data_IF_539405056784
#
_entry.id   IF_539405056784
#
_cell.length_a   1.000
_cell.length_b   1.000
_cell.length_c   1.000
_cell.angle_alpha   90.00
_cell.angle_beta   90.00
_cell.angle_gamma   90.00
#
_symmetry.space_group_name_H-M   'P 1'
#
loop_
_entity.id
_entity.type
_entity.pdbx_description
1 polymer ?
#
# COMPACT_ATOMS: atom_id res chain seq x y z
N UNK A 1 4.85 9.63 -5.00
CA UNK A 1 4.92 8.50 -3.72
C UNK A 1 5.56 7.28 -3.62
N UNK A 2 6.52 6.72 -2.51
CA UNK A 2 6.61 5.35 -2.57
C UNK A 2 6.40 4.66 -1.65
N UNK A 3 6.21 3.61 -1.95
CA UNK A 3 5.07 2.66 -1.13
C UNK A 3 6.23 1.31 -0.87
N UNK A 4 6.40 1.71 0.62
CA UNK A 4 7.46 0.58 1.33
C UNK A 4 6.84 -0.68 2.16
N UNK A 5 6.67 -1.93 1.41
CA UNK A 5 5.80 -2.64 2.49
C UNK A 5 6.71 -3.35 3.21
N UNK A 6 5.42 -3.55 4.64
CA UNK A 6 7.10 -4.12 5.51
C UNK A 6 5.19 -4.53 6.69
N UNK A 7 5.75 -5.93 6.24
CA UNK A 7 4.23 -6.64 7.26
C UNK A 7 5.56 -7.38 8.39
N UNK A 8 6.73 -7.40 8.57
CA UNK A 8 6.97 -8.23 9.68
C UNK A 8 6.37 -9.73 9.74
N UNK A 9 5.86 -9.98 11.18
CA UNK A 9 4.68 -11.46 10.94
C UNK A 9 3.06 -11.34 10.85
N UNK A 10 2.84 -10.13 10.53
CA UNK A 10 1.73 -9.95 10.04
C UNK A 10 1.37 -10.95 8.46
N UNK A 11 0.08 -11.31 8.39
CA UNK A 11 -0.66 -12.08 7.34
C UNK A 11 -0.91 -10.96 6.47
N UNK A 12 -1.67 -9.31 7.04
CA UNK A 12 -1.94 -8.66 6.06
C UNK A 12 -1.77 -7.50 6.69
N UNK A 13 -1.61 -6.19 6.34
CA UNK A 13 -2.01 -4.74 7.01
C UNK A 13 -2.57 -3.67 5.95
N UNK A 14 -3.42 -2.87 6.36
CA UNK A 14 -4.09 -1.42 5.49
C UNK A 14 -3.85 -0.48 6.58
N UNK A 15 -3.58 0.57 5.27
CA UNK A 15 -3.29 1.96 5.92
C UNK A 15 -3.73 3.31 4.95
N UNK A 16 -3.85 4.09 5.87
CA UNK A 16 -4.81 5.29 4.63
C UNK A 16 -3.52 6.69 5.25
N UNK A 17 -3.49 7.80 4.40
CA UNK A 17 -2.32 8.47 4.30
C UNK A 17 -3.16 9.71 3.91
N UNK A 18 -3.43 10.43 4.31
CA UNK A 18 -4.32 11.95 3.93
C UNK A 18 -3.61 12.75 3.08
N UNK A 19 -3.48 13.27 1.63
CA UNK A 19 -2.71 13.69 0.87
C UNK A 19 -3.94 15.13 0.61
N UNK A 20 -3.09 16.17 0.19
CA UNK A 20 -4.02 17.58 -0.43
C UNK A 20 -5.46 17.14 -1.42
N UNK A 21 -4.74 15.96 -2.21
CA UNK A 21 -5.71 15.64 -3.24
C UNK A 21 -7.09 14.64 -2.81
N UNK A 22 -6.75 13.54 -1.74
CA UNK A 22 -7.85 13.07 -1.38
C UNK A 22 -6.73 11.96 -0.76
N UNK A 23 -7.67 10.06 0.15
CA UNK A 23 -6.56 9.85 1.00
C UNK A 23 -6.28 8.75 0.01
N UNK A 24 -5.18 8.57 -0.08
CA UNK A 24 -4.43 7.20 -0.75
C UNK A 24 -4.46 6.13 0.67
N UNK A 25 -4.98 5.19 0.33
CA UNK A 25 -5.15 4.15 0.54
C UNK A 25 -4.31 2.85 0.15
N UNK A 26 -3.62 1.86 1.11
CA UNK A 26 -2.64 1.11 0.65
C UNK A 26 -2.82 -0.35 1.29
N UNK A 27 -2.85 -1.28 0.98
CA UNK A 27 -3.13 -2.78 1.31
C UNK A 27 -2.24 -3.55 1.31
N UNK A 28 -1.33 -4.23 1.68
CA UNK A 28 -0.33 -5.18 1.76
C UNK A 28 -0.86 -6.92 2.30
N UNK A 29 -1.12 -7.60 1.32
CA UNK A 29 -0.86 -9.18 1.60
C UNK A 29 0.20 -9.96 1.29
N UNK A 30 0.61 -11.22 2.38
CA UNK A 30 1.61 -12.10 2.60
C UNK A 30 0.87 -12.91 1.89
N UNK A 31 1.46 -13.27 0.32
CA UNK A 31 0.99 -14.16 -0.27
C UNK A 31 1.80 -15.74 0.11
N UNK A 32 0.88 -17.02 -0.42
CA UNK A 32 1.20 -18.31 0.18
C UNK A 32 2.68 -18.89 -0.10
N UNK A 33 2.64 -17.98 -1.15
CA UNK A 33 4.37 -17.94 -1.58
C UNK A 33 5.38 -17.37 -0.82
N UNK A 34 4.97 -16.66 -0.10
CA UNK A 34 5.99 -15.66 0.57
C UNK A 34 6.18 -14.44 0.07
N UNK A 35 5.48 -14.00 -1.08
CA UNK A 35 5.36 -12.75 -2.00
C UNK A 35 4.53 -12.05 -1.08
N UNK A 36 4.56 -10.85 -1.42
CA UNK A 36 4.19 -9.59 -0.57
C UNK A 36 3.26 -8.90 -2.32
N UNK A 37 2.09 -8.68 -2.00
CA UNK A 37 0.82 -8.32 -2.87
C UNK A 37 0.95 -7.02 -2.22
N UNK A 38 0.54 -5.76 -3.04
CA UNK A 38 0.46 -4.77 -2.84
C UNK A 38 -0.14 -3.94 -3.35
N UNK A 39 -1.81 -3.56 -2.88
CA UNK A 39 -3.28 -2.57 -3.29
C UNK A 39 -3.08 -1.81 -3.11
N UNK A 40 -3.57 -0.35 -4.30
CA UNK A 40 -3.91 1.21 -3.69
C UNK A 40 -4.68 1.60 -4.37
N UNK A 41 -5.37 2.73 -3.75
CA UNK A 41 -6.23 3.46 -3.80
C UNK A 41 -5.92 4.66 -4.12
N UNK A 42 -4.94 5.09 -4.70
CA UNK A 42 -5.00 6.92 -4.82
C UNK A 42 -5.52 7.69 -5.95
N UNK A 43 -5.31 9.22 -5.77
CA UNK A 43 -5.87 10.11 -6.67
C UNK A 43 -5.43 10.38 -8.17
N UNK A 44 -5.76 10.48 -9.01
CA UNK A 44 -5.19 10.55 -10.43
C UNK A 44 -3.99 11.71 -10.30
N UNK A 45 -3.58 12.50 -9.40
CA UNK A 45 -3.28 13.45 -9.36
C UNK A 45 -1.66 13.02 -8.49
N UNK A 46 -1.40 11.53 -8.36
CA UNK A 46 -0.59 11.36 -7.56
C UNK A 46 -0.06 10.23 -8.08
N UNK A 47 1.59 10.28 -9.04
CA UNK A 47 1.90 9.09 -9.02
C UNK A 47 2.76 8.15 -8.18
N UNK A 48 2.29 6.64 -7.83
CA UNK A 48 3.10 5.95 -6.79
C UNK A 48 3.93 4.53 -7.41
N UNK A 49 5.04 5.06 -6.68
CA UNK A 49 6.49 4.56 -7.43
C UNK A 49 6.05 3.15 -5.96
N UNK A 50 6.49 1.81 -6.31
CA UNK A 50 6.23 0.65 -5.51
C UNK A 50 8.05 -0.41 -5.39
#
# INVERSE_FOLDING_TARGET
MEIKPSLGDLEWVEGSFPTPYGNLKVKHYKQKDGSIETSYEAPDEIEIII
#
